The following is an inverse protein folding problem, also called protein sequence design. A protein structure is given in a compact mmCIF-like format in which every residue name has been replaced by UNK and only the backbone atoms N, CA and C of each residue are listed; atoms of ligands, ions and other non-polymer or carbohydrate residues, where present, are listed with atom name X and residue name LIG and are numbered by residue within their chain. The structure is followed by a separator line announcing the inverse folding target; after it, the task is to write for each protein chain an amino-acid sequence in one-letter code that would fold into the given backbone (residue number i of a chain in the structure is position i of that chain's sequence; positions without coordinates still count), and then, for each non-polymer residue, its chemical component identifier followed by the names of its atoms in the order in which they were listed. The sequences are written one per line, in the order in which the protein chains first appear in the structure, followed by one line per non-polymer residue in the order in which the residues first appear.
data_IF_959575323771
#
_entry.id   IF_959575323771
#
_cell.length_a   1.000
_cell.length_b   1.000
_cell.length_c   1.000
_cell.angle_alpha   90.00
_cell.angle_beta   90.00
_cell.angle_gamma   90.00
#
_symmetry.space_group_name_H-M   'P 1'
#
loop_
_entity.id
_entity.type
_entity.pdbx_description
1 polymer ?
#
# COMPACT_ATOMS: atom_id res chain seq x y z
N UNK A 1 10.57 -35.12 3.57
CA UNK A 1 11.44 -33.90 3.19
C UNK A 1 10.79 -33.67 1.55
N UNK A 2 10.11 -32.53 1.11
CA UNK A 2 9.50 -32.31 0.03
C UNK A 2 9.70 -31.43 -0.50
N UNK A 3 10.27 -31.04 -1.41
CA UNK A 3 11.01 -29.50 -1.91
C UNK A 3 10.01 -28.84 -2.07
N UNK A 4 10.05 -27.46 -1.86
CA UNK A 4 8.74 -26.42 -2.34
C UNK A 4 8.95 -25.82 -3.61
N UNK A 5 7.19 -25.92 -4.42
CA UNK A 5 7.72 -25.63 -5.53
C UNK A 5 8.35 -24.59 -5.96
N UNK A 6 8.34 -24.26 -7.21
CA UNK A 6 9.45 -23.36 -7.93
C UNK A 6 8.69 -22.47 -8.47
N UNK A 7 8.23 -21.55 -8.37
CA UNK A 7 6.95 -20.89 -9.34
C UNK A 7 7.94 -20.58 -10.43
N UNK A 8 7.00 -20.92 -11.80
CA UNK A 8 7.19 -21.24 -13.24
C UNK A 8 7.76 -19.96 -13.96
N UNK A 9 8.78 -19.55 -14.48
CA UNK A 9 9.16 -18.49 -14.94
C UNK A 9 7.99 -17.73 -15.95
N UNK A 10 8.00 -16.30 -15.16
CA UNK A 10 7.25 -15.31 -16.31
C UNK A 10 7.18 -15.27 -17.49
N UNK A 11 6.45 -15.21 -18.55
CA UNK A 11 6.38 -15.14 -19.92
C UNK A 11 6.72 -13.93 -20.23
N UNK A 12 8.16 -13.30 -20.71
CA UNK A 12 8.46 -12.08 -21.46
C UNK A 12 7.66 -11.72 -22.10
N UNK A 13 7.11 -10.18 -22.39
CA UNK A 13 6.69 -9.70 -23.26
C UNK A 13 7.37 -8.22 -23.87
N UNK A 14 7.37 -8.00 -25.59
CA UNK A 14 8.09 -7.07 -25.81
C UNK A 14 7.68 -5.53 -25.18
N UNK A 15 8.97 -4.65 -25.54
CA UNK A 15 9.45 -2.99 -24.95
C UNK A 15 8.52 -2.19 -25.30
N UNK A 16 7.82 -1.73 -24.29
CA UNK A 16 7.76 -0.44 -24.54
C UNK A 16 8.66 -0.22 -22.49
N UNK A 17 9.70 0.36 -22.63
CA UNK A 17 11.07 0.34 -21.67
C UNK A 17 10.34 0.26 -20.20
N UNK A 18 9.83 -0.77 -19.85
CA UNK A 18 9.17 -0.83 -18.44
C UNK A 18 10.75 -1.53 -17.49
N UNK A 19 11.11 -0.96 -16.96
CA UNK A 19 12.29 -1.52 -15.35
C UNK A 19 11.48 -1.78 -14.57
N UNK A 20 11.52 -3.41 -14.70
CA UNK A 20 11.22 -4.54 -13.85
C UNK A 20 12.12 -3.82 -12.56
N UNK A 21 10.91 -3.63 -11.23
CA UNK A 21 11.74 -3.47 -9.98
C UNK A 21 11.34 -4.61 -9.19
N UNK A 22 12.18 -5.31 -8.33
CA UNK A 22 12.30 -5.94 -7.45
C UNK A 22 11.31 -5.12 -6.38
N UNK A 23 10.43 -6.26 -6.03
CA UNK A 23 9.68 -5.62 -4.48
C UNK A 23 9.22 -6.76 -3.55
N UNK A 24 9.70 -6.58 -2.33
CA UNK A 24 9.64 -7.17 -1.64
C UNK A 24 8.11 -6.34 -0.68
N UNK A 25 6.97 -7.59 -0.07
CA UNK A 25 6.26 -7.76 0.58
C UNK A 25 6.21 -7.41 1.59
N UNK A 26 5.72 -6.24 2.69
CA UNK A 26 5.83 -6.25 3.99
C UNK A 26 4.50 -5.88 4.56
N UNK A 27 3.65 -6.77 5.77
CA UNK A 27 2.70 -6.45 6.73
C UNK A 27 3.62 -5.28 7.43
N UNK A 28 3.07 -3.80 7.83
CA UNK A 28 3.59 -3.09 8.79
C UNK A 28 2.79 -3.04 9.91
N UNK A 29 3.07 -2.79 10.58
CA UNK A 29 2.44 -2.30 12.48
C UNK A 29 2.62 -0.79 12.47
N UNK A 30 3.53 0.06 11.93
CA UNK A 30 3.42 1.42 11.82
C UNK A 30 3.76 1.95 10.35
N UNK A 31 3.81 3.14 10.33
CA UNK A 31 4.46 4.40 9.18
C UNK A 31 5.43 5.32 10.21
N UNK A 32 6.29 5.40 10.03
CA UNK A 32 7.53 5.86 10.35
C UNK A 32 7.87 7.35 9.48
N UNK A 33 8.71 8.40 9.62
CA UNK A 33 8.53 9.35 9.00
C UNK A 33 9.20 9.50 7.22
N UNK A 34 10.27 8.44 6.99
CA UNK A 34 10.76 8.22 6.09
C UNK A 34 9.47 7.22 5.03
N UNK A 35 8.58 6.39 5.69
CA UNK A 35 7.49 5.97 5.22
C UNK A 35 6.88 6.94 4.94
N UNK A 36 6.36 7.47 5.87
CA UNK A 36 5.12 8.62 5.21
C UNK A 36 5.56 9.84 4.34
N UNK A 37 6.58 9.62 3.95
CA UNK A 37 7.30 10.32 2.73
C UNK A 37 7.37 9.94 1.42
N UNK A 38 7.46 8.58 1.68
CA UNK A 38 7.32 7.81 0.60
C UNK A 38 5.55 7.54 0.08
N UNK A 39 4.69 7.51 1.13
CA UNK A 39 3.51 7.61 0.82
C UNK A 39 3.11 8.73 0.03
N UNK A 40 3.51 9.83 0.76
CA UNK A 40 2.94 10.89 0.35
C UNK A 40 3.40 11.00 -1.28
N UNK A 41 4.86 10.88 -1.64
CA UNK A 41 5.09 10.83 -3.22
C UNK A 41 4.62 10.22 -4.04
N UNK A 42 3.82 8.83 -3.13
CA UNK A 42 3.26 7.42 -4.49
C UNK A 42 1.52 8.20 -4.17
N UNK A 43 1.57 9.25 -3.52
CA UNK A 43 -0.47 9.86 -3.45
C UNK A 43 -0.24 10.74 -4.46
N UNK A 44 0.97 11.76 -4.73
CA UNK A 44 1.22 13.02 -5.58
C UNK A 44 1.35 12.21 -6.95
N UNK A 45 2.04 10.84 -7.10
CA UNK A 45 2.48 10.32 -8.84
C UNK A 45 1.09 10.06 -9.00
N UNK A 46 0.21 9.16 -8.26
CA UNK A 46 -1.26 8.78 -8.54
C UNK A 46 -1.96 9.76 -8.89
N UNK A 47 -1.98 10.73 -8.18
CA UNK A 47 -3.18 12.18 -8.57
C UNK A 47 -2.49 12.60 -9.96
N UNK A 48 -1.56 12.44 -10.28
CA UNK A 48 -0.72 13.54 -11.44
C UNK A 48 -0.83 12.23 -12.41
N UNK A 49 -1.13 11.27 -12.39
CA UNK A 49 -1.73 9.90 -13.19
C UNK A 49 -3.13 10.03 -13.62
N UNK A 50 -4.24 10.67 -12.72
CA UNK A 50 -4.98 10.57 -12.92
C UNK A 50 -6.34 9.83 -12.15
N UNK A 51 -5.49 9.21 -11.07
CA UNK A 51 -5.86 8.08 -10.42
C UNK A 51 -6.87 8.87 -9.27
N UNK A 52 -8.09 8.12 -9.00
CA UNK A 52 -8.69 8.13 -7.72
C UNK A 52 -8.93 7.64 -6.93
N UNK A 53 -8.16 8.50 -5.40
CA UNK A 53 -7.63 8.32 -3.99
C UNK A 53 -8.75 8.77 -3.63
N UNK A 54 -9.81 9.18 -3.63
CA UNK A 54 -10.77 9.98 -3.17
C UNK A 54 -10.19 11.36 -2.14
N UNK A 55 -9.50 11.78 -2.72
CA UNK A 55 -9.47 13.49 -3.04
C UNK A 55 -9.60 13.96 -4.62
N UNK A 56 -10.56 15.15 -4.79
CA UNK A 56 -10.31 15.76 -5.95
C UNK A 56 -8.70 16.63 -6.33
N UNK A 57 -7.66 16.70 -5.22
CA UNK A 57 -6.94 17.61 -5.62
C UNK A 57 -5.90 16.93 -4.87
N UNK A 58 -4.49 17.57 -4.91
CA UNK A 58 -3.33 17.13 -4.20
C UNK A 58 -3.37 17.31 -2.71
N UNK A 59 -3.33 16.64 -1.71
CA UNK A 59 -3.42 16.40 -0.02
C UNK A 59 -2.83 17.74 0.50
N UNK A 60 -3.16 19.18 1.07
CA UNK A 60 -2.01 19.79 2.00
C UNK A 60 -1.54 19.11 3.52
N UNK A 61 -0.84 19.85 3.04
CA UNK A 61 0.43 19.63 4.46
C UNK A 61 -0.62 18.81 5.76
N UNK A 62 -1.35 19.57 6.53
CA UNK A 62 -2.24 19.35 7.01
C UNK A 62 -3.31 18.35 6.86
N UNK A 63 -3.54 18.25 5.96
CA UNK A 63 -4.68 16.93 5.51
C UNK A 63 -3.80 15.68 5.35
N UNK A 64 -2.56 15.37 4.79
CA UNK A 64 -1.64 14.50 4.86
C UNK A 64 -1.39 13.72 6.41
N UNK A 65 -0.58 14.61 6.91
CA UNK A 65 -0.63 14.57 8.45
C UNK A 65 -1.96 14.12 8.93
N UNK A 66 -2.67 14.72 8.99
CA UNK A 66 -4.06 13.77 9.91
C UNK A 66 -4.38 12.82 9.59
N UNK A 67 -4.27 12.38 7.91
CA UNK A 67 -4.72 10.84 7.15
C UNK A 67 -3.34 10.18 7.86
N UNK A 68 -2.19 10.15 7.92
CA UNK A 68 -1.34 9.29 8.10
C UNK A 68 -1.41 9.08 9.91
N UNK A 69 -1.63 10.39 10.79
CA UNK A 69 -1.90 9.97 12.11
C UNK A 69 -3.41 9.15 12.72
N UNK A 70 -4.39 9.36 12.11
CA UNK A 70 -5.28 8.44 11.71
C UNK A 70 -5.09 7.09 11.42
N UNK A 71 -4.55 6.77 10.27
CA UNK A 71 -4.17 5.40 9.71
C UNK A 71 -3.23 4.63 11.07
N UNK A 72 -2.23 5.31 11.54
CA UNK A 72 -1.37 4.62 12.48
C UNK A 72 -2.06 4.45 13.66
N UNK A 73 -3.15 5.22 14.02
CA UNK A 73 -3.78 4.78 15.11
C UNK A 73 -4.37 3.54 15.24
N UNK A 74 -5.16 3.56 13.12
CA UNK A 74 -5.95 2.44 13.51
C UNK A 74 -5.29 1.09 13.48
N UNK A 75 -3.98 1.50 12.54
CA UNK A 75 -3.07 0.08 12.47
C UNK A 75 -2.75 -0.74 13.98
N UNK A 76 -2.51 0.30 15.02
CA UNK A 76 -2.45 -0.22 16.23
C UNK A 76 -3.29 -0.50 17.28
N UNK A 77 -4.32 0.12 16.50
CA UNK A 77 -5.76 -0.12 17.13
C UNK A 77 -6.14 -1.81 16.65
N UNK A 78 -5.65 -2.44 15.15
CA UNK A 78 -5.53 -3.56 14.72
C UNK A 78 -7.04 -3.26 13.95
N UNK A 79 -7.63 -2.24 13.74
CA UNK A 79 -8.74 -2.23 12.75
C UNK A 79 -8.62 -1.98 11.17
N UNK A 80 -7.14 -1.72 10.89
CA UNK A 80 -6.76 -1.56 9.58
C UNK A 80 -5.26 -2.19 9.60
N UNK A 81 -5.01 -3.16 8.89
CA UNK A 81 -3.81 -3.77 7.73
C UNK A 81 -3.41 -2.97 6.95
N UNK A 82 -2.34 -2.89 6.85
CA UNK A 82 -1.19 -2.36 5.91
C UNK A 82 -0.27 -3.16 5.22
N UNK A 83 -0.72 -3.77 3.65
CA UNK A 83 0.65 -4.46 2.82
C UNK A 83 0.99 -3.43 2.21
N UNK A 84 2.67 -3.00 2.39
CA UNK A 84 3.38 -2.38 1.58
C UNK A 84 4.12 -3.09 0.41
N UNK A 85 4.59 -2.66 -0.79
CA UNK A 85 5.73 -3.11 -1.52
C UNK A 85 6.46 -2.19 -1.42
N UNK A 86 8.05 -2.77 -0.79
CA UNK A 86 8.81 -1.65 -1.16
C UNK A 86 9.69 -1.99 -1.82
N UNK A 87 10.14 -1.31 -2.56
CA UNK A 87 11.66 -1.27 -3.58
C UNK A 87 12.82 -0.84 -2.59
N UNK A 88 13.50 -1.71 -2.46
CA UNK A 88 15.23 -1.18 -1.58
C UNK A 88 14.58 -0.49 -0.36
N UNK A 89 14.46 0.87 -0.18
CA UNK A 89 14.09 1.35 1.07
C UNK A 89 12.85 2.16 1.12
N UNK A 90 12.27 2.76 -0.55
CA UNK A 90 10.62 3.00 -0.63
C UNK A 90 10.14 2.20 -0.87
N UNK A 91 8.95 2.59 0.14
CA UNK A 91 7.48 2.16 -0.59
C UNK A 91 7.01 2.89 -2.09
N UNK A 92 6.88 1.63 -3.03
CA UNK A 92 6.41 2.24 -3.83
C UNK A 92 4.33 1.47 -4.14
N UNK A 93 4.36 0.88 -3.56
CA UNK A 93 2.85 0.27 -3.36
C UNK A 93 2.28 -0.02 -2.04
N UNK A 94 1.06 0.50 -1.65
CA UNK A 94 0.58 0.23 -0.38
C UNK A 94 -0.74 -0.20 -0.53
N UNK A 95 -1.54 -1.25 0.09
CA UNK A 95 -2.52 -1.41 0.09
C UNK A 95 -3.26 -1.76 1.64
N UNK A 96 -4.34 -0.98 2.05
CA UNK A 96 -5.26 -0.75 3.39
C UNK A 96 -6.15 -1.62 3.34
N UNK A 97 -6.37 -2.62 4.33
CA UNK A 97 -7.43 -3.55 4.81
C UNK A 97 -7.76 -3.15 6.32
N UNK A 98 -9.35 -3.10 5.88
CA UNK A 98 -9.73 -2.44 6.78
C UNK A 98 -10.85 -4.12 7.53
N UNK A 99 -11.09 -5.04 8.18
CA UNK A 99 -11.55 -6.07 9.26
C UNK A 99 -12.81 -5.52 8.91
N UNK A 100 -14.06 -5.80 9.07
CA UNK A 100 -15.63 -5.45 9.42
C UNK A 100 -16.05 -6.04 11.14
N UNK A 101 -16.32 -4.91 11.24
CA UNK A 101 -16.51 -5.03 12.57
C UNK A 101 -17.94 -5.52 13.37
N UNK A 102 -18.81 -6.17 12.08
CA UNK A 102 -20.01 -6.77 12.53
C UNK A 102 -19.31 -8.17 12.91
N UNK A 103 -20.45 -8.78 14.30
CA UNK A 103 -19.98 -9.73 14.78
C UNK A 103 -20.09 -10.93 13.70
N UNK A 104 -20.90 -11.17 12.52
CA UNK A 104 -21.56 -12.10 11.92
C UNK A 104 -20.27 -12.14 10.64
N UNK A 105 -19.83 -10.84 10.54
CA UNK A 105 -18.69 -10.90 8.92
C UNK A 105 -17.12 -11.09 9.64
N UNK A 106 -16.52 -11.16 10.84
CA UNK A 106 -15.18 -10.65 11.40
C UNK A 106 -14.44 -11.51 10.49
N UNK A 107 -14.72 -12.66 9.28
CA UNK A 107 -14.11 -13.45 8.57
C UNK A 107 -13.53 -12.65 7.11
N UNK A 108 -14.36 -11.02 6.98
CA UNK A 108 -14.57 -10.38 5.93
C UNK A 108 -13.28 -9.61 5.83
N UNK A 109 -12.42 -8.90 5.05
CA UNK A 109 -11.91 -7.55 5.45
C UNK A 109 -12.55 -7.00 3.65
N UNK A 110 -12.16 -5.77 4.07
CA UNK A 110 -12.26 -4.52 2.99
C UNK A 110 -11.04 -4.33 2.51
N UNK A 111 -10.54 -4.24 1.33
CA UNK A 111 -10.03 -2.88 0.07
C UNK A 111 -10.41 -1.85 0.36
N UNK A 112 -9.92 -1.06 1.32
CA UNK A 112 -10.33 0.16 1.05
C UNK A 112 -9.34 1.37 0.17
N UNK A 113 -7.91 0.75 0.08
CA UNK A 113 -7.20 1.99 -0.82
C UNK A 113 -6.24 0.87 -1.36
N UNK A 114 -5.79 1.11 -2.71
CA UNK A 114 -4.97 0.18 -2.97
C UNK A 114 -3.88 1.27 -4.10
N UNK A 115 -2.70 0.99 -3.88
CA UNK A 115 -2.21 2.51 -4.70
C UNK A 115 -0.61 1.98 -5.24
N UNK A 116 -0.30 1.80 -6.26
CA UNK A 116 0.75 1.35 -7.05
C UNK A 116 1.71 2.17 -8.21
#
# INVERSE_FOLDING_TARGET
MIQPDVAAPLKKMPPEMHTWVEVEYEWISEFNIQDMGCVRALFSASIHDEGILGYPEELSDGEFTRFMSGLNKQIREGLTHVLVARSSRSIVGMVLLRRSEMPNCRHRAEICKAVI
#
